data_IF_020291554687
#
_entry.id   IF_020291554687
#
_cell.length_a   1.000
_cell.length_b   1.000
_cell.length_c   1.000
_cell.angle_alpha   90.00
_cell.angle_beta   90.00
_cell.angle_gamma   90.00
#
_symmetry.space_group_name_H-M   'P 1'
#
loop_
_entity.id
_entity.type
_entity.pdbx_description
1 polymer ?
#
# COMPACT_ATOMS: atom_id res chain seq x y z
N UNK A 1 3.03 10.57 -13.03
CA UNK A 1 2.63 9.07 -13.05
C UNK A 1 2.78 8.33 -12.16
N UNK A 2 1.81 7.84 -11.00
CA UNK A 2 2.26 7.68 -10.03
C UNK A 2 2.52 6.00 -10.03
N UNK A 3 3.08 5.44 -9.54
CA UNK A 3 3.80 4.17 -9.27
C UNK A 3 2.54 3.53 -8.70
N UNK A 4 2.43 2.40 -9.22
CA UNK A 4 1.42 1.03 -8.49
C UNK A 4 1.88 -0.20 -8.13
N UNK A 5 2.13 -0.98 -6.70
CA UNK A 5 2.40 -2.10 -6.83
C UNK A 5 1.22 -3.02 -7.08
N UNK A 6 1.15 -4.60 -7.78
CA UNK A 6 0.33 -5.44 -8.15
C UNK A 6 0.02 -6.01 -6.79
N UNK A 7 -0.99 -6.03 -6.29
CA UNK A 7 -1.56 -6.45 -4.93
C UNK A 7 -2.86 -6.33 -4.70
N UNK A 8 -4.24 -7.48 -5.03
CA UNK A 8 -5.06 -7.46 -4.48
C UNK A 8 -5.22 -7.21 -3.00
N UNK A 9 -5.84 -6.02 -2.58
CA UNK A 9 -6.39 -5.85 -1.33
C UNK A 9 -7.66 -6.60 -1.03
N UNK A 10 -8.23 -6.90 -1.82
CA UNK A 10 -9.90 -7.33 -1.54
C UNK A 10 -9.24 -9.49 -1.06
N UNK A 11 -9.39 -9.94 -0.19
CA UNK A 11 -9.02 -10.94 0.85
C UNK A 11 -7.95 -10.69 1.90
N UNK A 12 -7.35 -9.68 1.75
CA UNK A 12 -6.26 -9.54 2.59
C UNK A 12 -7.10 -9.21 4.06
N UNK A 13 -6.40 -9.52 5.37
CA UNK A 13 -6.75 -9.36 6.60
C UNK A 13 -6.57 -7.53 6.38
N UNK A 14 -8.21 -6.95 7.15
CA UNK A 14 -8.61 -5.74 7.29
C UNK A 14 -8.15 -4.86 8.16
N UNK A 15 -7.12 -5.27 8.89
CA UNK A 15 -6.61 -4.54 9.64
C UNK A 15 -5.77 -4.02 9.12
N UNK A 16 -4.63 -2.49 9.62
CA UNK A 16 -4.17 -1.77 8.72
C UNK A 16 -3.12 -1.54 8.94
N UNK A 17 -2.22 -2.56 10.25
CA UNK A 17 -1.06 -3.01 9.74
C UNK A 17 -0.92 -3.79 9.07
N UNK A 18 -1.68 -5.01 8.79
CA UNK A 18 -1.45 -6.37 7.71
C UNK A 18 -1.97 -5.26 6.87
N UNK A 19 -2.44 -4.33 6.12
CA UNK A 19 -2.35 -4.07 5.04
C UNK A 19 -1.18 -3.32 4.57
N UNK A 20 -0.28 -2.68 5.69
CA UNK A 20 0.81 -1.86 5.30
C UNK A 20 1.62 -2.83 4.52
N UNK A 21 1.79 -4.01 5.75
CA UNK A 21 3.09 -4.68 5.49
C UNK A 21 2.95 -5.33 4.40
N UNK A 22 1.42 -5.66 4.16
CA UNK A 22 1.34 -6.35 2.61
C UNK A 22 2.19 -5.73 1.25
N UNK A 23 1.84 -4.09 1.33
CA UNK A 23 2.03 -3.12 0.37
C UNK A 23 3.64 -3.32 0.36
N UNK A 24 4.20 -3.25 2.13
CA UNK A 24 5.48 -2.54 1.73
C UNK A 24 6.09 -4.07 1.49
N UNK A 25 5.66 -5.33 1.51
CA UNK A 25 6.34 -6.70 1.19
C UNK A 25 6.50 -6.41 -0.70
N UNK A 26 4.88 -6.02 -1.13
CA UNK A 26 5.10 -6.26 -2.47
C UNK A 26 5.85 -4.97 -3.13
N UNK A 27 6.05 -3.56 -2.36
CA UNK A 27 6.76 -2.83 -2.90
C UNK A 27 8.19 -3.40 -3.55
N UNK A 28 8.52 -3.64 -2.02
CA UNK A 28 10.62 -4.04 -2.22
C UNK A 28 10.12 -5.20 -3.20
N UNK A 29 9.20 -5.95 -3.88
CA UNK A 29 10.07 -7.23 -4.92
C UNK A 29 9.41 -6.51 -5.73
N UNK A 30 8.66 -5.65 -6.05
CA UNK A 30 8.82 -4.16 -7.51
C UNK A 30 9.56 -3.59 -7.60
N UNK A 31 10.40 -3.58 -6.40
CA UNK A 31 12.05 -2.34 -6.86
C UNK A 31 11.84 -1.62 -6.55
N UNK A 32 10.50 -0.97 -5.79
CA UNK A 32 10.64 0.36 -4.90
C UNK A 32 11.73 0.56 -4.04
N UNK A 33 12.03 2.06 -3.64
CA UNK A 33 13.21 1.80 -2.65
C UNK A 33 12.65 2.69 -1.84
N UNK A 34 12.93 2.20 -0.74
CA UNK A 34 12.68 2.24 0.79
C UNK A 34 12.07 4.09 0.93
N UNK A 35 12.33 4.79 0.35
CA UNK A 35 11.92 6.01 0.49
C UNK A 35 10.14 6.17 -0.07
N UNK A 36 10.36 5.71 -1.17
CA UNK A 36 8.97 5.60 -2.26
C UNK A 36 8.43 4.89 -0.97
N UNK A 37 8.03 3.81 -0.24
CA UNK A 37 7.26 2.77 0.42
C UNK A 37 7.29 3.73 1.70
N UNK A 38 8.53 4.64 2.38
CA UNK A 38 7.91 5.37 3.73
C UNK A 38 6.72 6.11 3.22
N UNK A 39 7.06 6.96 1.68
CA UNK A 39 6.20 8.18 1.17
C UNK A 39 4.66 7.67 1.53
N UNK A 40 4.56 6.59 1.04
CA UNK A 40 3.32 5.91 0.82
C UNK A 40 2.70 5.68 2.34
N UNK A 41 3.55 4.77 3.40
CA UNK A 41 2.98 4.89 4.41
C UNK A 41 2.53 5.83 5.24
N UNK A 42 3.48 6.90 5.05
CA UNK A 42 3.71 7.94 6.08
C UNK A 42 2.27 8.39 5.71
N UNK A 43 1.62 8.48 4.80
CA UNK A 43 0.29 9.09 4.31
C UNK A 43 -0.82 8.13 4.39
N UNK A 44 -0.59 6.76 4.28
CA UNK A 44 -1.37 6.16 5.57
C UNK A 44 -1.86 6.59 6.70
N UNK A 45 -0.84 6.87 7.46
CA UNK A 45 -0.89 7.08 8.87
C UNK A 45 -1.59 8.90 9.25
N UNK A 46 -1.82 9.35 7.88
CA UNK A 46 -1.80 10.40 8.44
C UNK A 46 -3.19 10.72 8.44
N UNK A 47 -4.31 10.06 8.30
CA UNK A 47 -5.65 10.06 8.70
C UNK A 47 -6.38 8.81 9.56
N UNK A 48 -7.55 8.42 9.17
CA UNK A 48 -8.15 7.63 9.52
C UNK A 48 -7.88 6.47 9.03
N UNK A 49 -8.45 5.28 9.00
CA UNK A 49 -8.65 4.22 8.59
C UNK A 49 -9.41 4.33 7.07
N UNK A 50 -10.28 5.24 6.76
CA UNK A 50 -10.91 5.27 5.60
C UNK A 50 -9.49 6.01 4.62
N UNK A 51 -9.08 7.21 5.58
CA UNK A 51 -7.70 7.64 4.44
C UNK A 51 -6.52 6.47 4.22
N UNK A 52 -6.50 5.63 4.70
CA UNK A 52 -5.21 4.57 4.78
C UNK A 52 -5.43 3.84 4.10
N UNK A 53 -6.84 2.99 3.03
CA UNK A 53 -7.55 2.39 2.53
C UNK A 53 -7.50 3.39 1.25
N UNK A 54 -7.79 4.51 0.95
CA UNK A 54 -7.81 5.49 0.14
C UNK A 54 -6.07 5.47 -0.39
N UNK A 55 -5.71 5.65 0.60
CA UNK A 55 -4.24 5.71 0.20
C UNK A 55 -3.80 4.31 -0.53
N UNK A 56 -4.14 3.30 -0.30
CA UNK A 56 -3.55 2.02 -0.72
C UNK A 56 -3.83 2.04 -1.97
N UNK A 57 -5.38 2.07 -1.79
CA UNK A 57 -5.85 1.87 -3.55
C UNK A 57 -5.40 2.54 -4.35
N UNK A 58 -4.80 3.86 -4.17
CA UNK A 58 -4.66 4.82 -4.66
C UNK A 58 -2.89 4.38 -5.80
N UNK A 59 -2.16 3.16 -4.78
CA UNK A 59 -1.28 2.42 -4.90
C UNK A 59 -0.96 1.51 -5.35
N UNK A 60 -2.14 0.75 -5.11
CA UNK A 60 -2.07 -0.77 -6.08
C UNK A 60 -3.20 -0.94 -6.68
N UNK A 61 -2.72 -1.70 -7.72
CA UNK A 61 -3.83 -2.31 -8.74
C UNK A 61 -4.18 -3.58 -8.53
N UNK A 62 -5.13 -4.26 -9.25
CA UNK A 62 -5.23 -5.17 -8.91
C UNK A 62 -4.50 -6.46 -9.99
N UNK A 63 -3.99 -7.54 -9.07
CA UNK A 63 -3.09 -8.68 -10.35
C UNK A 63 -3.67 -9.34 -11.14
N UNK A 64 -3.52 -9.87 -12.06
CA UNK A 64 -4.55 -10.63 -13.23
C UNK A 64 -3.74 -11.76 -12.76
#
# INVERSE_FOLDING_TARGET
MGKQVTLNLVGLDGNAFALMGAFQRQARREGWSAEEIKAVLDECQSGDYNHLLSTLMHNCKDGE
#
